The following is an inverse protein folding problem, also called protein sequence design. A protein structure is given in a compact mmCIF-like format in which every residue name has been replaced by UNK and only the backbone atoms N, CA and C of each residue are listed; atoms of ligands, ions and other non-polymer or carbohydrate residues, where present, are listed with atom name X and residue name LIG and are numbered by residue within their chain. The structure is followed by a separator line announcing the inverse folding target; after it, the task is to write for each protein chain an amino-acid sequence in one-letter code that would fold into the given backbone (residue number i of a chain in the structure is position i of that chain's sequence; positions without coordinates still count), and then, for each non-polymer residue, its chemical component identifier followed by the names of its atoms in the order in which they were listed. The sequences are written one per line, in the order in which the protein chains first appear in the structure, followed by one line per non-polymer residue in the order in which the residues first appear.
data_IF_028756439094
#
_entry.id   IF_028756439094
#
_cell.length_a   1.000
_cell.length_b   1.000
_cell.length_c   1.000
_cell.angle_alpha   90.00
_cell.angle_beta   90.00
_cell.angle_gamma   90.00
#
_symmetry.space_group_name_H-M   'P 1'
#
loop_
_entity.id
_entity.type
_entity.pdbx_description
1 polymer ?
#
# COMPACT_ATOMS: atom_id res chain seq x y z
N UNK A 1 -29.35 2.89 -8.69
CA UNK A 1 -28.74 3.12 -9.78
C UNK A 1 -28.16 2.12 -10.85
N UNK A 2 -28.35 2.50 -11.75
CA UNK A 2 -28.00 1.25 -12.86
C UNK A 2 -26.48 1.81 -13.22
N UNK A 3 -25.62 1.28 -13.63
CA UNK A 3 -24.10 1.54 -13.78
C UNK A 3 -24.38 2.79 -14.90
N UNK A 4 -25.11 2.93 -15.73
CA UNK A 4 -24.95 4.51 -16.70
C UNK A 4 -24.81 5.60 -16.05
N UNK A 5 -26.13 5.61 -14.66
CA UNK A 5 -26.08 6.43 -13.91
C UNK A 5 -25.45 7.03 -12.74
N UNK A 6 -24.39 5.72 -12.86
CA UNK A 6 -23.16 6.09 -11.54
C UNK A 6 -22.22 6.63 -12.89
N UNK A 7 -22.26 5.93 -13.62
CA UNK A 7 -20.56 6.66 -14.26
C UNK A 7 -21.45 8.26 -14.72
N UNK A 8 -22.55 8.17 -15.27
CA UNK A 8 -23.02 9.82 -14.77
C UNK A 8 -22.59 10.89 -14.07
N UNK A 9 -23.32 10.07 -12.79
CA UNK A 9 -23.12 11.22 -11.76
C UNK A 9 -21.17 11.04 -11.38
N UNK A 10 -20.39 10.12 -11.64
CA UNK A 10 -19.26 10.25 -11.96
C UNK A 10 -18.37 11.29 -12.60
N UNK A 11 -18.92 11.46 -14.20
CA UNK A 11 -18.48 12.37 -14.94
C UNK A 11 -19.06 13.95 -14.67
N UNK A 12 -20.10 14.00 -14.02
CA UNK A 12 -20.98 15.49 -13.48
C UNK A 12 -19.87 15.65 -12.32
N UNK A 13 -19.78 15.29 -11.24
CA UNK A 13 -18.82 15.63 -10.09
C UNK A 13 -17.32 15.54 -10.21
N UNK A 14 -16.72 14.84 -11.05
CA UNK A 14 -14.94 14.58 -11.15
C UNK A 14 -14.54 14.96 -12.06
N UNK A 15 -15.43 14.91 -13.52
CA UNK A 15 -15.13 14.65 -14.41
C UNK A 15 -15.33 14.05 -15.56
N UNK A 16 -14.46 14.31 -16.62
CA UNK A 16 -14.60 13.27 -17.85
C UNK A 16 -13.75 11.79 -17.71
N UNK A 17 -13.97 10.68 -18.24
CA UNK A 17 -12.72 9.74 -18.43
C UNK A 17 -13.21 8.43 -17.73
N UNK A 18 -14.27 8.30 -16.98
CA UNK A 18 -14.70 7.16 -16.53
C UNK A 18 -15.52 6.45 -17.37
N UNK A 19 -14.78 4.77 -17.89
CA UNK A 19 -15.03 4.35 -19.01
C UNK A 19 -15.16 2.60 -17.93
N UNK A 20 -16.64 2.39 -18.37
CA UNK A 20 -17.03 1.00 -18.37
C UNK A 20 -15.59 -0.24 -18.70
N UNK A 21 -15.39 -1.06 -18.03
CA UNK A 21 -14.02 -1.84 -18.33
C UNK A 21 -14.78 -3.44 -18.95
N UNK A 22 -16.17 -3.19 -18.05
CA UNK A 22 -16.43 -4.60 -18.21
C UNK A 22 -17.87 -4.49 -19.18
N UNK A 23 -17.57 -3.60 -20.44
CA UNK A 23 -18.80 -3.35 -21.36
C UNK A 23 -17.69 -4.10 -22.66
N UNK A 24 -18.80 -4.72 -23.33
CA UNK A 24 -18.37 -5.10 -24.40
C UNK A 24 -16.83 -4.11 -25.29
N UNK A 25 -15.87 -4.99 -25.92
CA UNK A 25 -14.62 -4.50 -26.44
C UNK A 25 -14.83 -3.23 -27.39
N UNK A 26 -15.78 -3.12 -28.47
CA UNK A 26 -16.27 -2.47 -29.38
C UNK A 26 -16.41 -1.00 -28.45
N UNK A 27 -17.47 -1.10 -27.39
CA UNK A 27 -17.94 0.33 -26.78
C UNK A 27 -17.41 0.75 -25.83
N UNK A 28 -16.27 0.10 -25.36
CA UNK A 28 -15.42 0.10 -24.19
C UNK A 28 -14.11 0.96 -25.65
N UNK A 29 -13.62 0.55 -26.53
CA UNK A 29 -12.61 0.57 -27.10
C UNK A 29 -13.28 2.21 -27.66
N UNK A 30 -14.21 2.39 -28.27
CA UNK A 30 -15.14 3.99 -28.73
C UNK A 30 -15.29 5.06 -27.17
N UNK A 31 -15.81 4.72 -26.02
CA UNK A 31 -15.51 4.92 -24.98
C UNK A 31 -14.37 5.68 -24.45
N UNK A 32 -13.25 5.07 -24.74
CA UNK A 32 -11.45 5.06 -24.36
C UNK A 32 -11.03 6.19 -25.51
N UNK A 33 -11.60 6.06 -26.17
CA UNK A 33 -11.07 6.82 -27.93
C UNK A 33 -11.43 8.52 -27.75
N UNK A 34 -13.02 8.80 -26.83
CA UNK A 34 -13.54 10.01 -26.34
C UNK A 34 -12.55 10.69 -25.11
N UNK A 35 -11.82 9.77 -24.80
CA UNK A 35 -11.12 10.10 -23.33
C UNK A 35 -9.70 11.10 -23.33
N UNK A 36 -9.41 10.40 -24.85
CA UNK A 36 -7.74 10.52 -25.32
C UNK A 36 -7.39 10.76 -26.54
N UNK A 37 -6.34 11.40 -27.12
CA UNK A 37 -6.58 12.45 -28.81
C UNK A 37 -5.71 10.76 -29.37
N UNK A 38 -4.74 10.31 -28.56
CA UNK A 38 -4.09 9.50 -28.70
C UNK A 38 -4.61 8.19 -28.85
N UNK A 39 -5.96 8.17 -28.06
CA UNK A 39 -6.62 6.63 -28.28
C UNK A 39 -7.45 7.02 -29.43
N UNK A 40 -8.25 8.00 -29.87
CA UNK A 40 -8.97 8.24 -31.05
C UNK A 40 -7.84 8.05 -32.32
N UNK A 41 -6.83 8.39 -32.08
CA UNK A 41 -5.83 8.05 -33.35
C UNK A 41 -5.46 6.59 -33.71
N UNK A 42 -4.68 5.95 -32.30
CA UNK A 42 -5.00 4.36 -33.05
C UNK A 42 -6.10 3.98 -33.50
N UNK A 43 -7.32 4.12 -32.75
CA UNK A 43 -8.35 3.57 -33.04
C UNK A 43 -8.66 3.79 -34.29
N UNK A 44 -8.42 4.67 -34.83
CA UNK A 44 -8.82 5.22 -36.39
C UNK A 44 -7.35 4.35 -37.63
N UNK A 45 -7.01 4.07 -36.32
CA UNK A 45 -5.57 3.57 -37.33
C UNK A 45 -5.50 1.85 -37.73
N UNK A 46 -5.71 1.72 -36.23
CA UNK A 46 -6.02 -0.32 -36.24
C UNK A 46 -7.35 -0.81 -36.47
N UNK A 47 -8.30 0.16 -35.89
CA UNK A 47 -9.58 -0.04 -35.60
C UNK A 47 -10.14 -1.39 -33.80
N UNK A 48 -8.95 -0.72 -33.19
CA UNK A 48 -8.69 -1.29 -31.66
C UNK A 48 -7.80 -0.63 -31.21
N UNK A 49 -8.04 -1.20 -29.48
CA UNK A 49 -7.57 -1.12 -28.64
C UNK A 49 -7.00 -1.65 -27.78
N UNK A 50 -4.99 -1.44 -28.03
CA UNK A 50 -4.65 -2.24 -26.67
C UNK A 50 -4.34 -2.19 -25.26
N UNK A 51 -4.09 -3.51 -24.75
CA UNK A 51 -3.63 -3.04 -23.46
C UNK A 51 -2.49 -2.00 -22.97
N UNK A 52 -1.55 -2.37 -24.12
CA UNK A 52 -0.49 -1.03 -24.36
C UNK A 52 -0.73 0.00 -24.29
N UNK A 53 -1.57 0.24 -25.31
CA UNK A 53 -2.10 1.93 -25.56
C UNK A 53 -3.14 2.27 -24.55
N UNK A 54 -3.57 1.73 -24.07
CA UNK A 54 -4.74 2.07 -22.39
C UNK A 54 -3.93 2.70 -21.33
N UNK A 55 -2.81 1.73 -21.19
CA UNK A 55 -2.22 2.17 -20.02
C UNK A 55 -1.40 3.50 -19.57
N UNK A 56 -0.76 4.07 -20.59
CA UNK A 56 -0.13 5.36 -20.51
C UNK A 56 -1.82 6.10 -20.56
N UNK A 57 -2.66 6.26 -21.10
CA UNK A 57 -3.80 7.48 -20.74
C UNK A 57 -4.32 6.79 -19.17
N UNK A 58 -4.46 5.57 -18.18
CA UNK A 58 -4.91 5.48 -17.60
C UNK A 58 -3.27 6.21 -16.50
N UNK A 59 -2.50 5.97 -17.19
CA UNK A 59 -1.13 6.95 -15.94
C UNK A 59 -1.11 8.37 -15.98
N UNK A 60 -1.22 8.81 -17.00
CA UNK A 60 -1.55 10.29 -17.21
C UNK A 60 -3.33 10.60 -16.41
N UNK A 61 -3.54 10.01 -15.70
CA UNK A 61 -5.36 10.38 -15.55
C UNK A 61 -6.49 10.86 -16.73
N UNK A 62 -6.28 10.21 -17.69
CA UNK A 62 -7.06 10.66 -18.83
C UNK A 62 -8.47 9.98 -19.01
N UNK A 63 -7.77 8.18 -18.49
CA UNK A 63 -8.46 7.31 -18.71
C UNK A 63 -9.15 6.94 -16.75
N UNK A 64 -10.03 6.54 -16.23
CA UNK A 64 -10.60 6.21 -14.85
C UNK A 64 -11.10 4.86 -15.20
N UNK A 65 -10.63 3.45 -15.38
CA UNK A 65 -11.26 2.02 -15.51
C UNK A 65 -12.14 1.87 -13.94
N UNK A 66 -13.34 1.60 -14.53
CA UNK A 66 -14.25 1.30 -13.56
C UNK A 66 -14.97 -0.22 -13.97
N UNK A 67 -15.26 -1.24 -12.86
CA UNK A 67 -15.79 -2.32 -13.09
C UNK A 67 -17.18 -2.33 -11.92
N UNK A 68 -17.72 -2.81 -12.00
CA UNK A 68 -19.54 -3.04 -11.71
C UNK A 68 -19.49 -4.53 -11.04
N UNK A 69 -19.81 -4.57 -10.27
CA UNK A 69 -19.41 -5.96 -9.12
C UNK A 69 -20.73 -5.98 -8.22
N UNK A 70 -21.27 -7.47 -7.69
CA UNK A 70 -21.89 -7.32 -6.45
C UNK A 70 -20.96 -8.41 -5.58
N UNK A 71 -20.83 -7.96 -4.47
CA UNK A 71 -19.88 -8.64 -3.34
C UNK A 71 -20.63 -9.67 -3.04
N UNK A 72 -22.02 -9.88 -2.51
CA UNK A 72 -22.95 -10.70 -1.97
C UNK A 72 -23.81 -11.72 -3.31
N UNK A 73 -24.14 -11.45 -4.44
CA UNK A 73 -24.15 -12.07 -5.63
C UNK A 73 -23.54 -13.21 -6.00
N UNK A 74 -23.07 -14.38 -5.83
CA UNK A 74 -22.54 -15.07 -6.14
C UNK A 74 -23.03 -16.00 -8.06
N UNK A 75 -22.02 -16.15 -9.14
CA UNK A 75 -22.43 -16.21 -10.23
C UNK A 75 -23.07 -17.80 -10.22
N UNK A 76 -23.65 -18.69 -11.51
CA UNK A 76 -23.97 -19.51 -11.08
C UNK A 76 -22.30 -20.76 -11.44
N UNK A 77 -21.44 -20.39 -11.71
CA UNK A 77 -20.28 -20.90 -11.44
C UNK A 77 -19.38 -20.88 -10.02
N UNK A 78 -19.95 -20.05 -9.13
CA UNK A 78 -19.52 -20.03 -7.79
C UNK A 78 -18.42 -18.80 -7.98
N UNK A 79 -18.61 -17.96 -8.90
CA UNK A 79 -17.35 -16.62 -8.72
C UNK A 79 -18.15 -15.75 -7.77
N UNK A 80 -17.73 -14.48 -7.58
CA UNK A 80 -18.35 -13.42 -6.86
C UNK A 80 -18.44 -12.34 -8.34
N UNK A 81 -19.93 -11.70 -8.75
CA UNK A 81 -19.72 -10.71 -9.67
C UNK A 81 -18.80 -9.81 -9.81
N UNK A 82 -18.02 -9.65 -11.16
CA UNK A 82 -17.49 -8.69 -11.38
C UNK A 82 -16.04 -8.37 -10.45
N UNK A 83 -16.22 -9.56 -9.73
CA UNK A 83 -14.89 -9.60 -8.74
C UNK A 83 -13.77 -10.24 -10.10
N UNK A 84 -13.71 -11.20 -10.76
CA UNK A 84 -12.83 -11.71 -11.17
C UNK A 84 -12.37 -10.63 -12.10
N UNK A 85 -13.45 -9.97 -13.42
CA UNK A 85 -12.83 -9.17 -14.01
C UNK A 85 -12.06 -8.00 -13.78
N UNK A 86 -12.31 -7.57 -12.76
CA UNK A 86 -11.47 -6.32 -11.86
C UNK A 86 -10.20 -6.86 -11.41
N UNK A 87 -9.78 -7.94 -11.09
CA UNK A 87 -8.20 -9.20 -10.62
C UNK A 87 -8.01 -9.20 -12.09
N UNK A 88 -8.05 -9.47 -12.68
CA UNK A 88 -7.72 -9.34 -14.56
C UNK A 88 -7.55 -8.18 -14.94
N UNK A 89 -8.55 -6.55 -14.44
CA UNK A 89 -8.15 -5.83 -15.02
C UNK A 89 -6.72 -4.89 -14.16
N UNK A 90 -6.66 -5.36 -12.94
CA UNK A 90 -5.90 -4.40 -12.43
C UNK A 90 -3.96 -5.54 -12.63
N UNK A 91 -4.40 -7.04 -13.08
CA UNK A 91 -3.25 -7.38 -13.69
C UNK A 91 -2.43 -7.10 -15.25
N UNK A 92 -3.75 -6.55 -16.06
CA UNK A 92 -3.74 -6.33 -17.23
C UNK A 92 -3.20 -4.80 -17.25
N UNK A 93 -3.96 -4.12 -16.72
CA UNK A 93 -3.56 -2.63 -17.17
C UNK A 93 -2.83 -1.51 -15.74
N UNK A 94 -2.30 -2.83 -14.54
CA UNK A 94 -1.11 -2.18 -13.67
C UNK A 94 -0.11 -2.35 -14.44
N UNK A 95 1.06 -1.60 -13.65
CA UNK A 95 3.35 -1.83 -14.17
C UNK A 95 3.18 -1.46 -12.93
N UNK A 96 4.46 -2.54 -12.48
CA UNK A 96 5.10 -2.37 -11.54
C UNK A 96 6.23 -1.04 -11.84
N UNK A 97 6.08 -0.21 -10.88
CA UNK A 97 7.50 0.62 -10.50
C UNK A 97 8.56 0.47 -10.36
N UNK A 98 9.23 1.17 -11.77
CA UNK A 98 10.59 0.77 -11.86
C UNK A 98 11.70 0.69 -10.78
N UNK A 99 12.21 -0.73 -10.68
CA UNK A 99 13.02 -0.61 -9.52
C UNK A 99 14.66 0.55 -9.73
N UNK A 100 14.64 1.12 -8.48
CA UNK A 100 16.01 1.48 -8.23
C UNK A 100 17.28 0.79 -8.69
N UNK A 101 18.00 1.00 -9.44
CA UNK A 101 19.39 0.60 -9.52
C UNK A 101 19.96 0.07 -7.95
N UNK A 102 20.25 1.32 -7.05
CA UNK A 102 20.65 0.67 -5.74
C UNK A 102 19.69 0.29 -4.87
N UNK A 103 20.56 -0.53 -3.70
CA UNK A 103 19.78 -0.61 -2.76
C UNK A 103 18.45 0.50 -1.75
N UNK A 104 17.10 0.49 -1.77
CA UNK A 104 16.10 1.01 -1.42
C UNK A 104 14.88 0.19 -1.34
N UNK A 105 14.46 0.59 0.27
CA UNK A 105 13.52 -0.12 0.82
C UNK A 105 12.43 1.27 1.51
N UNK A 106 11.18 0.80 1.37
CA UNK A 106 10.28 2.02 2.40
C UNK A 106 9.81 0.59 3.68
N UNK A 107 9.54 1.27 4.88
CA UNK A 107 9.41 0.70 5.70
C UNK A 107 7.84 1.32 5.77
N UNK A 108 7.10 0.98 6.08
CA UNK A 108 5.25 0.88 6.24
C UNK A 108 4.66 0.76 7.37
N UNK A 109 5.02 -0.37 8.05
CA UNK A 109 4.51 -1.08 9.25
C UNK A 109 5.37 -1.73 10.43
N UNK A 110 5.44 -1.55 11.58
CA UNK A 110 5.62 -1.98 12.80
C UNK A 110 4.86 -2.75 13.32
N UNK A 111 4.90 -4.19 13.74
CA UNK A 111 4.52 -5.30 14.63
C UNK A 111 4.88 -5.76 15.30
N UNK A 112 4.17 -6.82 16.26
CA UNK A 112 5.06 -7.90 17.03
C UNK A 112 4.85 -9.12 16.37
N UNK A 113 5.30 -10.09 16.55
CA UNK A 113 4.87 -11.38 16.20
C UNK A 113 4.22 -12.13 17.98
N UNK A 114 3.63 -13.63 17.65
CA UNK A 114 3.20 -14.12 18.93
C UNK A 114 4.22 -14.06 19.84
N UNK A 115 5.29 -14.26 19.52
CA UNK A 115 6.49 -14.41 20.76
C UNK A 115 6.89 -12.68 21.51
N UNK A 116 6.22 -11.79 20.71
CA UNK A 116 6.92 -10.16 21.00
C UNK A 116 7.64 -10.22 20.33
N UNK A 117 8.34 -10.71 19.35
CA UNK A 117 9.51 -10.25 18.72
C UNK A 117 8.91 -9.12 17.58
N UNK A 118 9.76 -8.03 17.57
CA UNK A 118 9.52 -6.86 16.61
C UNK A 118 9.81 -7.10 15.17
N UNK A 119 8.84 -6.54 14.78
CA UNK A 119 8.75 -6.86 12.77
C UNK A 119 8.42 -5.90 12.59
N UNK A 120 9.71 -5.43 11.64
CA UNK A 120 9.69 -4.48 10.79
C UNK A 120 9.16 -4.45 9.20
N UNK A 121 8.23 -4.04 8.75
CA UNK A 121 7.29 -4.62 7.49
C UNK A 121 7.99 -3.51 6.48
N UNK A 122 8.55 -3.72 5.09
CA UNK A 122 9.28 -3.11 4.37
C UNK A 122 9.04 -3.36 3.31
N UNK A 123 8.91 -2.64 2.29
CA UNK A 123 8.83 -3.18 0.58
C UNK A 123 9.89 -2.52 -0.36
N UNK A 124 11.12 -3.90 -1.09
CA UNK A 124 12.26 -3.53 -1.16
C UNK A 124 11.49 -2.75 -2.63
N UNK A 125 12.60 -1.48 -2.95
CA UNK A 125 12.16 -0.59 -4.08
C UNK A 125 13.22 -0.82 -4.93
N UNK A 126 14.26 -1.23 -4.90
CA UNK A 126 15.52 -1.10 -5.64
C UNK A 126 16.88 -2.22 -4.92
N UNK A 127 17.71 -2.75 -5.52
CA UNK A 127 18.73 -3.56 -5.38
C UNK A 127 17.90 -4.59 -4.79
N UNK A 128 18.76 -5.45 -3.57
CA UNK A 128 18.64 -6.13 -2.65
C UNK A 128 18.63 -6.47 -1.93
N UNK A 129 18.13 -6.86 -0.65
CA UNK A 129 17.95 -6.88 0.83
C UNK A 129 18.43 -8.39 1.21
N UNK A 130 19.66 -8.56 2.06
CA UNK A 130 20.67 -9.71 1.80
C UNK A 130 19.88 -10.05 3.68
N UNK A 131 19.83 -11.31 4.24
CA UNK A 131 19.85 -11.51 5.71
C UNK A 131 20.98 -11.07 5.77
N UNK A 132 21.28 -10.59 7.16
CA UNK A 132 22.77 -9.82 7.83
C UNK A 132 23.19 -8.88 7.61
N UNK A 133 22.42 -7.79 5.90
CA UNK A 133 23.12 -6.57 5.83
C UNK A 133 22.80 -5.95 7.02
N UNK A 134 23.69 -5.11 6.91
CA UNK A 134 23.77 -3.46 7.73
C UNK A 134 22.77 -2.55 6.98
N UNK A 135 21.92 -1.92 8.00
CA UNK A 135 21.15 -1.40 7.48
C UNK A 135 21.48 0.07 8.61
N UNK A 136 21.23 1.42 7.55
CA UNK A 136 21.19 2.49 8.36
C UNK A 136 20.32 3.63 8.09
N UNK A 137 19.93 4.57 9.13
CA UNK A 137 19.05 5.95 8.61
C UNK A 137 19.14 6.83 10.44
N UNK A 138 18.48 7.30 10.06
CA UNK A 138 18.03 8.44 10.93
C UNK A 138 16.82 8.36 11.96
N UNK A 139 17.06 8.58 12.93
CA UNK A 139 15.76 8.44 13.77
C UNK A 139 15.86 9.74 15.04
N UNK A 140 15.19 10.81 15.15
CA UNK A 140 15.52 11.77 16.29
C UNK A 140 16.61 12.94 16.03
N UNK A 141 17.01 12.72 15.09
CA UNK A 141 18.31 13.50 14.76
C UNK A 141 19.72 12.45 14.71
N UNK A 142 19.63 11.34 15.57
CA UNK A 142 20.71 10.50 15.93
C UNK A 142 20.65 9.51 14.82
N UNK A 143 21.59 9.46 14.05
CA UNK A 143 22.31 8.23 12.87
C UNK A 143 22.49 6.93 13.88
N UNK A 144 21.78 5.85 13.00
CA UNK A 144 21.64 4.45 13.72
C UNK A 144 21.97 3.49 12.50
N UNK A 145 22.48 2.27 12.79
CA UNK A 145 23.06 1.44 12.19
C UNK A 145 22.59 -0.05 12.90
N UNK A 146 22.28 -1.04 12.04
CA UNK A 146 20.83 -2.21 13.11
C UNK A 146 21.14 -3.21 11.44
N UNK A 147 21.21 -4.24 12.11
CA UNK A 147 21.57 -5.57 11.04
C UNK A 147 20.03 -5.95 10.38
N UNK A 148 19.71 -6.73 9.93
CA UNK A 148 18.69 -7.58 9.27
C UNK A 148 18.75 -9.09 9.74
N UNK A 149 18.26 -9.48 10.83
CA UNK A 149 18.47 -10.74 11.55
C UNK A 149 17.53 -11.84 10.63
N UNK A 150 16.63 -11.47 10.43
CA UNK A 150 15.98 -12.71 9.55
C UNK A 150 15.27 -11.63 9.03
N UNK A 151 14.82 -12.31 7.03
CA UNK A 151 13.89 -11.76 6.23
C UNK A 151 12.85 -12.78 6.27
N UNK A 152 11.51 -12.40 6.63
CA UNK A 152 10.56 -13.59 6.46
C UNK A 152 9.29 -13.08 5.31
N UNK A 153 8.79 -13.84 4.41
CA UNK A 153 7.80 -13.51 3.85
C UNK A 153 6.65 -13.93 4.12
N UNK A 154 5.61 -13.68 4.18
CA UNK A 154 4.90 -13.93 5.06
C UNK A 154 3.57 -14.24 3.91
N UNK A 155 3.01 -15.21 3.74
CA UNK A 155 1.74 -15.55 3.58
C UNK A 155 0.22 -16.19 4.17
N UNK A 156 -0.82 -15.43 4.16
CA UNK A 156 -1.55 -14.85 5.65
C UNK A 156 -0.77 -15.04 6.88
N UNK A 157 -0.95 -16.15 7.52
CA UNK A 157 -0.22 -16.20 9.06
C UNK A 157 1.39 -16.97 9.26
N UNK A 158 1.46 -17.62 7.97
CA UNK A 158 2.87 -18.19 7.91
C UNK A 158 3.77 -17.72 7.45
N UNK A 159 5.20 -17.81 7.51
CA UNK A 159 6.20 -17.45 6.96
C UNK A 159 7.17 -18.39 6.75
N UNK A 160 8.10 -18.02 5.56
CA UNK A 160 8.92 -18.58 4.93
C UNK A 160 10.28 -17.47 5.46
N UNK A 161 11.48 -18.25 5.64
CA UNK A 161 12.66 -17.48 5.26
C UNK A 161 13.31 -17.06 4.26
N UNK A 162 13.95 -16.29 3.86
CA UNK A 162 14.23 -15.86 3.28
C UNK A 162 15.73 -15.36 2.71
N UNK A 163 16.85 -15.83 1.95
CA UNK A 163 18.33 -15.20 2.36
C UNK A 163 18.83 -13.55 1.94
N UNK A 164 17.56 -13.41 0.59
CA UNK A 164 17.56 -12.22 -0.13
C UNK A 164 15.98 -12.08 -0.72
N UNK A 165 15.86 -10.45 -0.55
CA UNK A 165 14.68 -9.86 -0.87
C UNK A 165 14.60 -9.18 -1.94
N UNK A 166 13.85 -8.90 -3.10
CA UNK A 166 14.48 -8.17 -4.31
C UNK A 166 13.03 -6.86 -4.60
N UNK A 167 13.80 -6.07 -5.86
CA UNK A 167 12.57 -4.81 -6.07
C UNK A 167 10.83 -5.66 -6.16
N UNK A 168 9.97 -4.48 -5.44
CA UNK A 168 8.91 -5.24 -5.40
C UNK A 168 8.33 -5.91 -4.36
N UNK A 169 8.95 -6.71 -3.63
CA UNK A 169 8.43 -7.65 -2.83
C UNK A 169 8.22 -7.13 -1.71
N UNK A 170 7.53 -7.51 -0.32
CA UNK A 170 7.64 -7.34 0.54
C UNK A 170 8.08 -8.33 1.57
N UNK A 171 8.74 -8.09 2.89
CA UNK A 171 8.93 -8.71 3.96
C UNK A 171 9.30 -7.68 5.32
N UNK A 172 9.13 -8.75 6.18
CA UNK A 172 9.34 -8.46 7.41
C UNK A 172 10.73 -8.87 7.78
N UNK A 173 11.38 -7.71 8.85
CA UNK A 173 12.12 -7.85 9.27
C UNK A 173 12.45 -8.16 10.50
N UNK A 174 13.39 -8.65 11.36
CA UNK A 174 13.82 -8.77 12.80
C UNK A 174 14.93 -8.08 12.90
N UNK A 175 15.24 -7.64 13.89
CA UNK A 175 16.35 -6.98 14.25
C UNK A 175 16.48 -5.28 14.01
N UNK A 176 15.55 -4.70 13.33
CA UNK A 176 15.51 -3.15 13.38
C UNK A 176 14.86 -2.21 14.40
N UNK A 177 15.03 -1.80 15.63
CA UNK A 177 14.31 -1.03 16.83
C UNK A 177 14.15 0.16 16.26
N UNK A 178 14.77 0.94 15.73
CA UNK A 178 14.71 2.39 15.61
C UNK A 178 13.78 3.14 14.28
N UNK A 179 13.83 1.68 12.76
CA UNK A 179 12.89 2.06 11.82
C UNK A 179 11.36 2.29 12.44
N UNK A 180 10.93 3.31 11.90
CA UNK A 180 9.40 3.59 12.19
C UNK A 180 8.75 3.58 10.71
N UNK A 181 7.28 3.40 10.98
CA UNK A 181 6.56 3.63 9.55
C UNK A 181 7.46 4.45 8.90
N UNK A 182 7.48 4.69 7.58
CA UNK A 182 7.98 6.04 6.68
C UNK A 182 9.30 6.04 6.76
N UNK A 183 10.14 5.34 7.60
CA UNK A 183 11.22 5.25 7.33
C UNK A 183 11.94 4.82 5.59
N UNK A 184 12.64 5.54 5.34
CA UNK A 184 13.46 5.34 4.08
C UNK A 184 14.67 4.42 4.40
N UNK A 185 15.09 3.60 3.66
CA UNK A 185 16.59 2.69 3.84
C UNK A 185 17.36 3.14 2.18
N UNK A 186 18.57 3.06 2.56
CA UNK A 186 19.17 3.26 1.29
C UNK A 186 19.41 4.35 0.46
N UNK A 187 18.55 3.64 -0.80
CA UNK A 187 18.27 4.85 -2.02
C UNK A 187 16.54 5.75 -1.52
N UNK A 188 16.30 5.18 -0.84
CA UNK A 188 14.79 5.65 -0.65
C UNK A 188 15.07 7.44 0.70
N UNK A 189 14.32 7.97 0.06
CA UNK A 189 13.74 8.87 1.43
C UNK A 189 12.98 8.63 2.50
N UNK A 190 12.87 9.44 3.65
CA UNK A 190 11.63 8.99 4.31
C UNK A 190 10.22 9.68 3.76
N UNK A 191 9.21 9.08 3.49
CA UNK A 191 8.05 9.52 3.51
C UNK A 191 7.48 10.68 4.42
N UNK A 192 7.08 11.57 3.90
CA UNK A 192 6.30 11.97 4.58
C UNK A 192 5.30 12.10 5.47
N UNK A 193 4.79 13.09 6.20
CA UNK A 193 4.12 12.57 7.81
C UNK A 193 2.90 12.49 6.82
N UNK A 194 1.51 11.86 7.71
CA UNK A 194 0.56 11.56 7.39
C UNK A 194 -0.32 13.03 7.70
N UNK A 195 -1.06 13.23 6.77
CA UNK A 195 -2.04 14.85 6.77
C UNK A 195 -2.52 14.95 7.94
N UNK A 196 -3.12 13.96 7.50
CA UNK A 196 -3.81 13.45 9.19
C UNK A 196 -3.47 13.28 10.37
N UNK A 197 -3.80 14.73 11.45
CA UNK A 197 -3.39 14.34 13.01
C UNK A 197 -4.23 13.87 13.50
N UNK A 198 -3.83 13.44 14.55
CA UNK A 198 -4.94 12.91 16.02
C UNK A 198 -5.49 14.26 16.52
N UNK A 199 -6.95 14.52 16.69
CA UNK A 199 -7.42 15.92 17.24
C UNK A 199 -8.46 15.20 18.87
N UNK A 200 -7.79 13.93 19.03
CA UNK A 200 -8.44 13.50 20.34
C UNK A 200 -7.53 13.26 21.25
N UNK A 201 -7.58 13.47 22.63
CA UNK A 201 -7.18 12.61 23.11
C UNK A 201 -6.98 12.29 24.40
N UNK A 202 -7.12 11.19 24.89
CA UNK A 202 -8.37 9.70 25.80
C UNK A 202 -6.77 10.13 26.84
N UNK A 203 -7.55 9.80 28.59
CA UNK A 203 -6.43 9.97 29.56
C UNK A 203 -7.06 8.44 29.78
N UNK A 204 -5.94 7.67 30.30
CA UNK A 204 -5.95 6.53 30.49
C UNK A 204 -6.15 6.29 31.72
N UNK A 205 -7.30 5.17 32.25
CA UNK A 205 -7.43 4.99 33.70
C UNK A 205 -6.87 3.90 34.13
N UNK A 206 -6.12 3.80 34.41
CA UNK A 206 -5.58 2.09 35.31
C UNK A 206 -7.10 1.45 36.54
N UNK A 207 -6.82 0.34 36.59
CA UNK A 207 -7.40 -0.77 37.51
C UNK A 207 -6.35 0.00 39.09
N UNK A 208 -7.24 -0.18 40.13
CA UNK A 208 -6.52 0.13 41.57
C UNK A 208 -5.43 -1.05 41.88
N UNK A 209 -4.37 -0.87 42.38
CA UNK A 209 -3.40 -1.79 42.03
C UNK A 209 -2.72 -2.15 40.72
N UNK A 210 -2.94 -2.04 39.59
CA UNK A 210 -2.34 -1.64 38.42
C UNK A 210 -0.93 -1.89 38.62
N UNK A 211 -0.05 -2.34 37.97
CA UNK A 211 1.29 -1.52 37.84
C UNK A 211 1.50 -0.89 36.54
N UNK A 212 1.57 0.21 37.12
CA UNK A 212 2.13 1.89 35.96
C UNK A 212 2.58 1.84 35.24
N UNK A 213 4.22 1.28 35.05
CA UNK A 213 5.57 0.97 34.32
C UNK A 213 5.10 -0.18 33.75
N UNK A 214 4.60 -1.35 33.69
CA UNK A 214 4.09 -2.06 33.16
C UNK A 214 3.30 -1.60 32.05
N UNK A 215 2.19 -0.88 32.44
CA UNK A 215 1.01 -0.85 31.56
C UNK A 215 1.96 0.54 30.26
N UNK A 216 2.45 1.28 30.92
CA UNK A 216 2.99 2.59 30.22
C UNK A 216 3.79 1.94 28.99
N UNK A 217 5.23 0.96 29.44
CA UNK A 217 5.74 -0.19 28.37
C UNK A 217 4.81 -0.90 27.41
N UNK A 218 3.74 -1.22 27.49
CA UNK A 218 2.55 -1.51 26.96
C UNK A 218 1.74 -0.61 25.85
N UNK A 219 1.56 0.23 26.07
CA UNK A 219 0.98 1.59 25.72
C UNK A 219 2.77 2.45 24.83
N UNK A 220 3.91 2.42 24.83
CA UNK A 220 4.72 2.78 23.97
C UNK A 220 5.43 1.73 22.91
N UNK A 221 5.18 0.44 23.01
CA UNK A 221 4.80 -0.92 22.05
C UNK A 221 3.72 -0.41 21.50
N UNK A 222 2.62 -0.17 21.63
CA UNK A 222 1.39 0.00 20.54
C UNK A 222 2.06 1.36 19.69
N UNK A 223 2.19 2.65 20.09
CA UNK A 223 3.36 3.37 19.59
C UNK A 223 4.24 3.03 18.69
N UNK A 224 4.65 2.04 18.54
CA UNK A 224 5.98 1.50 17.98
C UNK A 224 5.05 1.39 16.40
N UNK A 225 3.94 0.74 16.88
CA UNK A 225 3.01 0.10 15.81
C UNK A 225 2.34 1.32 15.62
N UNK A 226 1.64 2.11 15.79
CA UNK A 226 0.73 3.01 15.74
C UNK A 226 1.61 4.66 16.22
N UNK A 227 2.27 5.04 15.47
CA UNK A 227 3.44 6.97 15.99
C UNK A 227 2.25 7.41 16.26
N UNK A 228 0.83 7.63 15.43
CA UNK A 228 -0.17 8.68 15.83
C UNK A 228 -0.70 8.73 17.16
N UNK A 229 -0.48 7.61 17.95
CA UNK A 229 -0.96 7.24 19.67
C UNK A 229 -0.15 8.41 20.16
N UNK A 230 0.73 9.04 20.05
CA UNK A 230 1.58 10.20 21.35
C UNK A 230 1.53 9.95 22.31
N UNK A 231 2.08 8.87 23.14
CA UNK A 231 1.77 8.51 24.22
C UNK A 231 2.94 9.05 25.67
N UNK A 232 2.13 10.19 26.23
CA UNK A 232 2.39 10.84 27.27
C UNK A 232 2.46 10.55 28.71
N UNK A 233 3.35 10.42 29.26
CA UNK A 233 3.46 10.43 31.02
C UNK A 233 3.44 11.67 30.87
N UNK A 234 2.38 11.61 32.50
CA UNK A 234 2.14 13.16 33.23
C UNK A 234 2.04 12.86 34.52
N UNK A 235 3.44 13.08 35.30
CA UNK A 235 3.55 12.51 36.54
C UNK A 235 2.96 13.30 37.64
N UNK A 236 1.73 14.60 37.01
CA UNK A 236 1.00 15.47 37.98
C UNK A 236 -0.29 14.94 37.67
N UNK A 237 -0.69 14.13 36.70
CA UNK A 237 -1.96 13.60 36.97
C UNK A 237 -1.99 12.48 37.03
N UNK A 238 -1.05 11.73 37.45
CA UNK A 238 -1.08 9.92 37.81
C UNK A 238 -1.37 8.88 36.71
#
# INVERSE_FOLDING_TARGET
PGKEALLGQLSHRLGEGFVDFGAPQAERDEALALCDERLMETMLDAGGLTAEDIIPAIARRHVFPCWFGVALQRENAGGLQGVDELLEGLDRYTRAAPALEAFGARVFKVSQDERGERLTWLRVTGGELKVKAQLTGEADGEHWAEKANQLRLYSGAKYTLAEAVGPGQVCAVTGLTKARPGTGLGAERDSDLPVLEPVLSYRVCLPEGADVHAALGRLHRLEEEEPQLHVVWNETLG
#
